data_IF_697415619349
#
_entry.id   IF_697415619349
#
_cell.length_a   1.000
_cell.length_b   1.000
_cell.length_c   1.000
_cell.angle_alpha   90.00
_cell.angle_beta   90.00
_cell.angle_gamma   90.00
#
_symmetry.space_group_name_H-M   'P 1'
#
loop_
_entity.id
_entity.type
_entity.pdbx_description
1 polymer ?
#
# COMPACT_ATOMS: atom_id res chain seq x y z
N UNK A 1 -50.12 17.72 48.74
CA UNK A 1 -50.04 17.60 47.86
C UNK A 1 -48.78 17.19 47.34
N UNK A 2 -48.66 16.07 46.81
CA UNK A 2 -47.26 15.51 46.57
C UNK A 2 -47.14 15.79 45.25
N UNK A 3 -45.42 15.90 44.82
CA UNK A 3 -45.43 16.05 43.82
C UNK A 3 -43.99 15.17 43.25
N UNK A 4 -43.90 14.33 43.01
CA UNK A 4 -42.81 13.36 42.33
C UNK A 4 -42.32 14.23 41.11
N UNK A 5 -41.19 14.61 41.55
CA UNK A 5 -40.01 14.70 39.96
C UNK A 5 -39.44 13.81 39.84
N UNK A 6 -39.40 13.25 38.33
CA UNK A 6 -38.57 12.12 37.63
C UNK A 6 -37.43 12.86 37.21
N UNK A 7 -36.09 12.50 37.47
CA UNK A 7 -35.13 13.05 36.71
C UNK A 7 -34.55 12.26 34.84
N UNK A 8 -35.09 13.21 34.09
CA UNK A 8 -35.04 12.51 33.01
C UNK A 8 -33.51 12.82 32.40
N UNK A 9 -32.48 12.09 32.31
CA UNK A 9 -31.05 11.71 32.26
C UNK A 9 -30.90 12.10 30.39
N UNK A 10 -31.09 13.22 29.91
CA UNK A 10 -30.48 13.63 28.81
C UNK A 10 -29.15 12.94 28.30
N UNK A 11 -29.22 11.61 27.45
CA UNK A 11 -28.14 11.15 26.81
C UNK A 11 -27.39 12.18 25.65
N UNK A 12 -26.30 12.83 25.44
CA UNK A 12 -25.92 13.86 24.65
C UNK A 12 -25.53 12.70 23.37
N UNK A 13 -26.77 12.83 21.94
CA UNK A 13 -26.38 12.26 21.52
C UNK A 13 -25.30 12.91 20.41
N UNK A 14 -24.29 12.45 20.25
CA UNK A 14 -23.46 13.54 19.19
C UNK A 14 -23.52 13.39 18.16
N UNK A 15 -24.08 14.06 17.41
CA UNK A 15 -24.04 14.34 16.12
C UNK A 15 -23.24 14.22 15.07
N UNK A 16 -22.69 13.42 14.70
CA UNK A 16 -21.59 13.64 13.27
C UNK A 16 -22.20 14.83 12.34
N UNK A 17 -21.76 15.71 12.15
CA UNK A 17 -21.67 16.69 11.71
C UNK A 17 -21.36 16.01 10.48
N UNK A 18 -21.85 15.34 9.20
CA UNK A 18 -21.42 14.83 7.62
C UNK A 18 -21.32 16.46 7.25
N UNK A 19 -19.87 16.71 7.13
CA UNK A 19 -19.29 17.72 6.10
C UNK A 19 -19.79 17.53 4.86
N UNK A 20 -20.44 18.19 4.10
CA UNK A 20 -20.83 18.20 2.81
C UNK A 20 -19.75 19.04 1.93
N UNK A 21 -18.74 18.38 1.56
CA UNK A 21 -17.78 19.14 0.42
C UNK A 21 -18.56 19.47 -1.11
N UNK A 22 -18.85 20.72 -1.74
CA UNK A 22 -18.90 20.45 -3.39
C UNK A 22 -18.09 20.29 -3.60
N UNK A 23 -18.02 19.18 -4.73
CA UNK A 23 -16.71 18.81 -5.56
C UNK A 23 -17.04 19.28 -7.02
N UNK A 24 -16.54 20.01 -7.43
CA UNK A 24 -17.31 20.58 -8.78
C UNK A 24 -15.37 19.67 -9.84
N UNK A 25 -15.82 18.75 -10.63
CA UNK A 25 -14.92 18.16 -11.36
C UNK A 25 -14.62 18.78 -12.55
N UNK A 26 -13.19 19.55 -12.90
CA UNK A 26 -12.84 20.45 -14.06
C UNK A 26 -11.86 19.18 -14.82
N UNK A 27 -12.59 19.35 -16.54
CA UNK A 27 -11.15 18.73 -17.27
C UNK A 27 -10.25 19.71 -18.32
N UNK A 28 -8.51 19.81 -17.63
CA UNK A 28 -7.37 20.31 -18.16
C UNK A 28 -7.35 19.75 -19.01
N UNK A 29 -7.38 20.15 -20.28
CA UNK A 29 -7.11 19.79 -21.86
C UNK A 29 -5.77 20.16 -22.10
N UNK A 30 -4.37 19.69 -22.33
CA UNK A 30 -2.99 20.11 -22.34
C UNK A 30 -3.09 19.41 -23.82
N UNK A 31 -2.33 20.34 -24.79
CA UNK A 31 -2.15 20.41 -26.32
C UNK A 31 -0.41 20.25 -25.94
N UNK A 32 0.01 20.09 -27.27
CA UNK A 32 1.50 20.72 -27.45
C UNK A 32 1.78 21.63 -26.85
N UNK A 33 3.62 21.35 -26.62
CA UNK A 33 4.39 23.02 -26.16
C UNK A 33 4.27 24.20 -27.65
N UNK A 34 4.54 25.57 -27.19
CA UNK A 34 4.83 26.44 -28.34
C UNK A 34 6.53 26.17 -27.76
N UNK A 35 6.91 26.93 -28.76
CA UNK A 35 8.79 27.31 -28.78
C UNK A 35 9.72 27.80 -27.86
N UNK A 36 8.70 28.21 -26.57
CA UNK A 36 9.25 28.42 -25.26
C UNK A 36 8.82 27.69 -24.60
N UNK A 37 8.25 26.36 -25.00
CA UNK A 37 8.32 25.24 -23.75
C UNK A 37 6.88 25.27 -23.27
N UNK A 38 5.99 25.96 -23.00
CA UNK A 38 5.08 26.22 -22.52
C UNK A 38 3.83 26.04 -23.41
N UNK A 39 2.93 24.77 -22.49
CA UNK A 39 1.49 24.10 -22.78
C UNK A 39 0.26 25.44 -23.71
N UNK A 40 -0.10 24.89 -24.75
CA UNK A 40 -1.22 25.41 -24.88
C UNK A 40 -2.70 24.86 -24.03
N UNK A 41 -3.14 24.94 -23.40
CA UNK A 41 -4.11 24.04 -23.00
C UNK A 41 -5.59 25.01 -22.72
N UNK A 42 -6.61 24.08 -22.24
CA UNK A 42 -8.02 24.22 -22.47
C UNK A 42 -8.53 23.80 -21.11
N UNK A 43 -9.28 24.62 -20.87
CA UNK A 43 -10.16 24.39 -19.19
C UNK A 43 -11.90 23.50 -19.60
N UNK A 44 -12.38 22.95 -19.50
CA UNK A 44 -13.72 22.25 -19.53
C UNK A 44 -14.29 22.26 -21.17
N UNK A 45 -14.92 22.78 -21.43
CA UNK A 45 -15.79 23.42 -22.79
C UNK A 45 -15.78 24.69 -23.36
N UNK A 46 -14.76 25.89 -22.84
CA UNK A 46 -14.37 26.46 -22.56
C UNK A 46 -13.83 26.87 -23.77
N UNK A 47 -14.10 27.09 -25.17
CA UNK A 47 -13.52 26.90 -26.17
C UNK A 47 -12.17 28.60 -26.38
N UNK A 48 -11.09 28.61 -25.41
CA UNK A 48 -10.64 29.90 -25.13
C UNK A 48 -8.98 28.65 -24.62
N UNK A 49 -7.99 29.00 -25.75
CA UNK A 49 -6.94 28.54 -25.51
C UNK A 49 -5.84 29.28 -24.37
N UNK A 50 -5.13 28.89 -23.59
CA UNK A 50 -4.56 29.23 -22.70
C UNK A 50 -3.25 28.61 -23.33
N UNK A 51 -2.37 29.53 -22.61
CA UNK A 51 -0.85 29.53 -22.90
C UNK A 51 -0.52 29.36 -21.50
N UNK A 52 0.17 28.16 -20.57
CA UNK A 52 0.38 27.75 -19.38
C UNK A 52 2.08 27.07 -19.17
N UNK A 53 2.52 28.04 -18.79
CA UNK A 53 4.26 27.74 -18.27
C UNK A 53 4.24 25.88 -18.11
N UNK A 54 5.24 25.47 -18.28
CA UNK A 54 5.13 23.83 -18.09
C UNK A 54 5.80 23.39 -16.48
N UNK A 55 6.08 24.78 -15.97
CA UNK A 55 6.48 24.76 -14.46
C UNK A 55 5.01 24.96 -13.65
N UNK A 56 4.24 24.99 -14.04
CA UNK A 56 2.62 25.49 -13.57
C UNK A 56 2.00 24.06 -13.79
N UNK A 57 2.30 23.28 -14.45
CA UNK A 57 1.50 21.66 -14.89
C UNK A 57 2.91 20.94 -14.81
N UNK A 58 3.56 20.36 -13.78
CA UNK A 58 4.72 19.79 -13.75
C UNK A 58 3.86 17.99 -13.66
N UNK A 59 2.43 18.08 -13.43
CA UNK A 59 2.38 16.64 -13.91
C UNK A 59 2.43 16.37 -15.20
N UNK A 60 2.13 17.59 -16.17
CA UNK A 60 1.97 16.98 -17.35
C UNK A 60 2.65 15.89 -18.32
N UNK A 61 3.84 15.78 -17.30
CA UNK A 61 5.22 15.25 -18.05
C UNK A 61 5.58 14.01 -17.03
N UNK A 62 5.06 13.94 -15.76
CA UNK A 62 4.79 12.59 -15.07
C UNK A 62 4.77 11.41 -15.54
N UNK A 63 5.76 10.84 -15.66
CA UNK A 63 5.92 9.12 -15.83
C UNK A 63 5.17 8.13 -14.93
N UNK A 64 5.17 7.14 -15.14
CA UNK A 64 3.95 5.56 -14.31
C UNK A 64 5.12 5.52 -12.95
N UNK A 65 6.69 5.82 -13.56
CA UNK A 65 7.48 5.37 -12.94
C UNK A 65 8.17 6.66 -11.46
N UNK A 66 8.04 7.95 -11.99
CA UNK A 66 7.68 9.08 -11.22
C UNK A 66 6.71 9.18 -9.72
N UNK A 67 5.73 8.45 -10.14
CA UNK A 67 4.68 8.80 -8.70
C UNK A 67 4.36 6.84 -8.15
N UNK A 68 5.12 5.97 -8.95
CA UNK A 68 4.72 4.62 -8.42
C UNK A 68 5.43 4.38 -6.97
N UNK A 69 5.12 3.75 -6.20
CA UNK A 69 5.44 3.27 -5.06
C UNK A 69 6.56 2.33 -5.69
N UNK A 70 7.82 2.67 -4.88
CA UNK A 70 9.25 2.23 -5.37
C UNK A 70 9.72 0.77 -4.21
N UNK A 71 8.64 0.61 -3.21
CA UNK A 71 8.39 -0.28 -2.42
C UNK A 71 6.89 -1.77 -2.36
N UNK A 72 7.57 -2.33 -2.73
CA UNK A 72 6.61 -4.02 -3.54
C UNK A 72 5.56 -3.84 -1.82
N UNK A 73 6.45 -3.92 -0.74
CA UNK A 73 5.67 -3.94 0.43
C UNK A 73 5.86 -2.57 0.93
N UNK A 74 4.65 -2.98 1.95
CA UNK A 74 4.73 -1.26 3.21
C UNK A 74 3.48 -2.00 4.13
N UNK A 75 3.75 -3.26 4.44
CA UNK A 75 2.78 -3.64 5.26
C UNK A 75 3.34 -3.69 6.47
N UNK A 76 2.46 -3.35 7.73
CA UNK A 76 2.58 -3.24 9.23
C UNK A 76 2.77 -5.09 9.95
N UNK A 77 3.90 -5.49 10.30
CA UNK A 77 4.00 -6.94 10.97
C UNK A 77 2.53 -6.95 11.87
N UNK A 78 2.40 -5.94 12.81
CA UNK A 78 1.10 -6.01 14.05
C UNK A 78 -0.38 -6.52 13.32
N UNK A 79 -0.56 -6.56 12.09
CA UNK A 79 -1.43 -7.04 11.74
C UNK A 79 -1.35 -7.85 10.62
N UNK A 80 -0.01 -8.66 10.83
CA UNK A 80 0.20 -10.12 9.92
C UNK A 80 -0.14 -11.41 10.91
N UNK A 81 -0.97 -12.28 10.18
CA UNK A 81 -1.16 -13.17 11.30
C UNK A 81 -0.05 -14.32 10.66
N UNK A 82 0.18 -14.62 9.25
CA UNK A 82 1.21 -15.37 8.95
C UNK A 82 1.87 -14.65 7.76
N UNK A 83 3.09 -15.26 7.50
CA UNK A 83 3.95 -14.85 5.98
C UNK A 83 4.53 -16.68 5.72
N UNK A 84 3.94 -17.04 4.23
CA UNK A 84 4.31 -17.93 3.40
C UNK A 84 5.23 -17.91 2.31
N UNK A 85 7.03 -18.74 2.49
CA UNK A 85 7.58 -18.03 1.27
C UNK A 85 8.01 -19.60 1.03
N UNK A 86 7.29 -19.71 -0.39
CA UNK A 86 6.90 -20.50 -1.55
C UNK A 86 8.53 -20.53 -2.49
N UNK A 87 9.66 -21.49 -1.90
CA UNK A 87 10.73 -21.35 -3.06
C UNK A 87 11.12 -23.04 -3.74
N UNK A 88 10.65 -22.59 -4.64
CA UNK A 88 11.25 -23.75 -6.06
C UNK A 88 9.30 -24.91 -5.60
N UNK A 89 9.16 -24.42 -4.98
CA UNK A 89 7.49 -25.03 -5.01
C UNK A 89 7.59 -25.82 -3.54
N UNK A 90 8.42 -25.54 -2.25
CA UNK A 90 8.26 -25.72 -1.22
C UNK A 90 8.17 -24.71 -0.06
N UNK A 91 6.94 -24.54 0.47
CA UNK A 91 6.68 -23.76 1.42
C UNK A 91 7.15 -23.82 2.90
N UNK A 92 7.50 -22.58 3.39
CA UNK A 92 7.79 -22.01 4.53
C UNK A 92 7.07 -21.22 5.36
N UNK A 93 6.24 -21.67 6.23
CA UNK A 93 5.18 -21.07 6.88
C UNK A 93 5.68 -20.60 8.29
N UNK A 94 5.58 -19.14 8.41
CA UNK A 94 5.28 -18.43 9.74
C UNK A 94 4.17 -18.00 9.81
N UNK A 95 4.08 -18.69 11.28
CA UNK A 95 2.78 -18.29 12.11
C UNK A 95 3.60 -17.28 13.14
N UNK A 96 2.03 -16.08 13.18
CA UNK A 96 2.56 -14.84 13.92
C UNK A 96 1.39 -15.09 14.86
N UNK A 97 1.97 -15.02 16.51
CA UNK A 97 1.02 -14.53 17.39
C UNK A 97 1.17 -13.19 18.07
N UNK A 98 0.19 -12.24 18.08
CA UNK A 98 0.95 -10.85 18.63
C UNK A 98 0.21 -10.86 20.49
N UNK A 99 0.80 -10.12 20.97
CA UNK A 99 0.76 -9.92 22.55
C UNK A 99 0.63 -8.11 22.56
N UNK A 100 -0.60 -7.90 22.28
CA UNK A 100 -0.57 -6.14 22.00
C UNK A 100 -0.03 -5.54 23.08
N UNK A 101 -0.74 -6.24 24.58
CA UNK A 101 -0.42 -5.44 26.17
C UNK A 101 1.07 -5.73 26.74
N UNK A 102 1.92 -6.28 25.98
CA UNK A 102 3.35 -7.10 25.93
C UNK A 102 3.93 -5.90 25.28
N UNK A 103 4.81 -4.54 26.52
CA UNK A 103 5.79 -3.52 26.42
C UNK A 103 7.05 -4.33 25.76
N UNK A 104 7.74 -5.33 26.10
CA UNK A 104 8.60 -5.80 25.48
C UNK A 104 8.60 -6.22 23.76
N UNK A 105 9.41 -5.72 23.29
CA UNK A 105 9.30 -5.37 21.88
C UNK A 105 9.74 -7.49 21.15
N UNK A 106 10.76 -8.21 22.13
CA UNK A 106 11.50 -9.19 22.07
C UNK A 106 10.32 -10.08 22.29
N UNK A 107 8.92 -10.03 23.74
CA UNK A 107 8.21 -10.44 23.96
C UNK A 107 6.78 -10.83 23.14
N UNK A 108 6.42 -9.25 22.37
CA UNK A 108 5.50 -8.74 22.04
C UNK A 108 5.10 -9.76 20.96
N UNK A 109 5.95 -10.48 20.28
CA UNK A 109 5.13 -11.72 18.93
C UNK A 109 5.77 -13.12 19.10
N UNK A 110 5.29 -13.44 18.87
CA UNK A 110 6.01 -15.46 18.76
C UNK A 110 5.86 -15.64 17.54
N UNK A 111 6.89 -16.03 17.56
CA UNK A 111 7.17 -16.73 15.45
C UNK A 111 7.15 -18.37 15.65
N UNK A 112 6.25 -19.41 15.37
CA UNK A 112 6.59 -20.64 14.71
C UNK A 112 6.56 -20.60 13.40
N UNK A 113 7.65 -21.64 13.05
CA UNK A 113 7.57 -22.33 12.09
C UNK A 113 7.63 -23.83 12.16
N UNK A 114 6.68 -24.90 11.49
CA UNK A 114 6.76 -26.24 11.84
C UNK A 114 6.11 -26.80 12.99
N UNK A 115 5.64 -25.47 14.11
CA UNK A 115 5.30 -26.01 15.18
C UNK A 115 6.42 -25.70 16.17
N UNK A 116 7.87 -25.54 15.75
CA UNK A 116 9.11 -24.58 16.60
C UNK A 116 8.99 -23.44 17.05
N UNK A 117 9.54 -22.72 18.00
CA UNK A 117 9.81 -21.38 18.02
C UNK A 117 10.80 -20.59 17.40
N UNK A 118 10.65 -19.58 16.86
CA UNK A 118 12.03 -18.97 16.10
C UNK A 118 12.16 -18.37 17.02
N UNK A 119 13.73 -17.00 17.20
CA UNK A 119 13.83 -15.93 17.34
C UNK A 119 12.91 -15.15 16.81
N UNK A 120 12.39 -14.24 18.13
CA UNK A 120 11.81 -13.50 17.40
C UNK A 120 12.54 -12.32 16.54
N UNK A 121 13.62 -11.84 16.82
CA UNK A 121 14.44 -10.69 16.62
C UNK A 121 14.86 -11.18 14.89
N UNK A 122 15.25 -12.64 15.00
CA UNK A 122 15.57 -12.86 13.41
C UNK A 122 14.53 -12.84 12.60
N UNK A 123 13.27 -13.22 12.70
CA UNK A 123 12.30 -13.19 12.45
C UNK A 123 12.10 -11.74 12.05
N UNK A 124 11.70 -10.74 12.57
CA UNK A 124 12.18 -9.55 12.48
C UNK A 124 13.02 -9.12 11.51
N UNK A 125 14.07 -9.17 11.46
CA UNK A 125 15.21 -8.78 10.35
C UNK A 125 14.81 -9.46 9.29
N UNK A 126 14.38 -10.57 8.95
CA UNK A 126 13.73 -11.18 7.87
C UNK A 126 13.16 -10.82 7.03
N UNK A 127 12.18 -10.08 7.93
CA UNK A 127 10.45 -9.43 7.39
C UNK A 127 10.50 -7.63 7.36
N UNK A 128 11.85 -6.97 8.00
CA UNK A 128 12.31 -6.07 7.24
C UNK A 128 13.31 -5.96 5.82
N UNK A 129 13.78 -6.95 5.81
CA UNK A 129 14.23 -7.27 4.03
C UNK A 129 13.48 -7.54 3.03
N UNK A 130 12.17 -8.18 3.47
CA UNK A 130 11.45 -8.53 2.86
C UNK A 130 10.68 -7.05 2.12
N UNK A 131 10.18 -6.27 3.04
CA UNK A 131 9.56 -5.23 3.66
C UNK A 131 10.68 -3.73 2.36
N UNK A 132 12.06 -4.25 2.90
CA UNK A 132 12.92 -3.42 2.25
C UNK A 132 13.13 -3.46 0.67
N UNK A 133 12.37 -4.73 -0.04
CA UNK A 133 12.40 -5.07 -1.36
C UNK A 133 11.66 -3.56 -2.59
N UNK A 134 12.26 -3.40 -3.43
CA UNK A 134 12.39 -2.36 -4.24
C UNK A 134 12.01 -2.69 -5.56
N UNK A 135 10.91 -2.15 -6.87
CA UNK A 135 11.23 -1.90 -7.68
C UNK A 135 12.87 -1.06 -8.16
N UNK A 136 12.92 -1.64 -9.07
CA UNK A 136 13.92 -0.87 -9.99
C UNK A 136 13.47 -0.31 -11.68
N UNK A 137 12.07 -0.78 -11.97
CA UNK A 137 11.45 0.00 -13.08
C UNK A 137 10.20 -1.10 -13.47
N UNK A 138 9.65 -0.79 -14.51
CA UNK A 138 8.21 -1.15 -14.82
C UNK A 138 8.89 -2.41 -15.92
N UNK A 139 7.77 -3.45 -15.69
CA UNK A 139 7.66 -4.22 -16.38
C UNK A 139 6.87 -4.35 -17.98
N UNK A 140 7.69 -4.43 -19.20
CA UNK A 140 6.98 -4.64 -20.37
C UNK A 140 6.17 -5.79 -21.13
N UNK A 141 6.44 -6.47 -20.11
CA UNK A 141 5.94 -8.22 -20.66
C UNK A 141 5.59 -8.79 -19.72
N UNK A 142 3.98 -9.32 -19.12
CA UNK A 142 3.76 -10.28 -18.24
C UNK A 142 4.97 -11.58 -17.91
N UNK A 143 5.55 -11.78 -17.07
CA UNK A 143 6.02 -13.22 -16.51
C UNK A 143 5.32 -15.02 -17.06
N UNK A 144 6.39 -15.67 -17.97
CA UNK A 144 5.65 -16.79 -18.15
C UNK A 144 5.99 -17.93 -17.27
N UNK A 145 5.59 -18.88 -17.12
CA UNK A 145 5.81 -19.70 -16.27
C UNK A 145 5.52 -19.76 -14.94
N UNK A 146 5.58 -20.69 -14.02
CA UNK A 146 5.75 -21.06 -12.49
C UNK A 146 7.29 -19.45 -11.62
N UNK A 147 6.17 -19.22 -10.74
CA UNK A 147 7.54 -18.64 -10.09
C UNK A 147 8.59 -19.22 -9.38
N UNK A 148 9.71 -19.04 -9.47
CA UNK A 148 10.36 -19.38 -8.37
C UNK A 148 10.60 -19.36 -6.82
N UNK A 149 9.99 -17.88 -6.61
CA UNK A 149 9.64 -17.86 -4.89
C UNK A 149 8.42 -17.07 -5.60
N UNK A 150 7.44 -17.02 -4.08
CA UNK A 150 6.79 -16.51 -4.02
C UNK A 150 6.38 -16.25 -2.34
N UNK A 151 5.58 -14.81 -2.27
CA UNK A 151 5.73 -14.21 -0.94
C UNK A 151 4.18 -13.95 -0.56
N UNK A 152 3.41 -14.75 0.34
CA UNK A 152 1.86 -14.73 0.60
C UNK A 152 2.26 -13.96 2.21
N UNK A 153 1.25 -13.24 2.28
CA UNK A 153 1.44 -12.36 3.77
C UNK A 153 0.10 -12.36 3.96
N UNK A 154 -0.67 -13.17 5.29
CA UNK A 154 -1.80 -12.77 5.26
C UNK A 154 -2.06 -12.04 6.75
N UNK A 155 -3.51 -11.36 6.30
CA UNK A 155 -3.54 -10.77 7.77
C UNK A 155 -4.97 -10.77 7.96
N UNK A 156 -5.08 -10.39 9.76
CA UNK A 156 -6.48 -10.39 10.42
C UNK A 156 -7.16 -9.63 9.63
N UNK A 157 -8.39 -10.42 9.15
CA UNK A 157 -9.41 -10.06 8.34
C UNK A 157 -9.16 -8.61 7.20
N UNK A 158 -8.29 -9.32 6.64
CA UNK A 158 -7.37 -8.44 5.12
C UNK A 158 -7.59 -9.49 4.22
N UNK A 159 -7.66 -9.06 2.65
CA UNK A 159 -7.19 -9.91 2.17
C UNK A 159 -5.71 -10.15 1.88
N UNK A 160 -5.35 -11.23 1.57
CA UNK A 160 -4.13 -11.83 1.53
C UNK A 160 -3.03 -11.22 0.25
N UNK A 161 -1.96 -10.67 0.59
CA UNK A 161 -1.02 -9.78 0.24
C UNK A 161 -0.12 -11.06 -1.00
N UNK A 162 -0.32 -11.17 -2.25
CA UNK A 162 0.57 -12.15 -2.46
C UNK A 162 1.96 -11.55 -3.76
N UNK A 163 3.06 -11.34 -3.67
CA UNK A 163 4.00 -11.31 -4.57
C UNK A 163 4.83 -12.55 -4.98
N UNK A 164 4.72 -12.47 -6.57
CA UNK A 164 5.54 -13.61 -7.13
C UNK A 164 6.58 -13.39 -8.34
N UNK A 165 7.78 -13.96 -7.80
CA UNK A 165 8.97 -13.84 -8.48
C UNK A 165 9.72 -14.54 -9.45
N UNK A 166 9.78 -14.17 -10.75
CA UNK A 166 10.14 -15.10 -12.16
C UNK A 166 11.71 -14.91 -12.31
N UNK A 167 12.49 -15.62 -12.55
CA UNK A 167 13.81 -15.49 -12.70
C UNK A 167 13.91 -14.64 -14.07
N UNK A 168 14.72 -13.05 -14.07
CA UNK A 168 14.91 -13.01 -15.11
C UNK A 168 16.03 -12.74 -16.00
N UNK A 169 16.99 -12.96 -14.99
CA UNK A 169 18.49 -13.12 -15.16
C UNK A 169 19.22 -13.60 -14.03
N UNK A 170 20.58 -13.47 -13.72
CA UNK A 170 21.40 -14.70 -12.55
C UNK A 170 21.33 -13.29 -11.19
N UNK A 171 21.12 -12.51 -10.98
CA UNK A 171 20.80 -10.91 -10.13
C UNK A 171 19.19 -10.92 -10.40
N UNK A 172 18.23 -10.87 -11.46
CA UNK A 172 17.41 -10.02 -11.41
C UNK A 172 15.77 -10.59 -11.37
N UNK A 173 14.84 -10.18 -11.09
CA UNK A 173 13.76 -11.01 -11.18
C UNK A 173 12.52 -9.80 -11.75
N UNK A 174 11.39 -9.96 -12.33
CA UNK A 174 10.07 -9.76 -12.61
C UNK A 174 9.35 -10.41 -11.39
N UNK A 175 8.48 -9.05 -11.26
CA UNK A 175 7.64 -9.62 -9.91
C UNK A 175 6.16 -9.00 -10.51
N UNK A 176 5.22 -10.04 -9.92
CA UNK A 176 3.66 -9.96 -9.93
C UNK A 176 3.28 -9.94 -8.82
N UNK A 177 2.06 -8.64 -8.71
CA UNK A 177 1.63 -8.51 -7.20
C UNK A 177 0.32 -9.25 -7.36
#
# INVERSE_FOLDING_TARGET
DTSSAASTSSGSEATESTKYYNVSAHTVTLGNKDENGNYYCMVDDIRVIYLVSATSVPWAETQYDDVADVLLFALNIQTVSSVTITNQGTDTIFKLEHFPDEKDTEKNLKVTVDGKQLNTKQFRNLYQVMMGIRRTGAMEVEPAGDPEIAIRITHEGGEDFVAEFFAADANTYTCRL
#
